data_IF_108733852466
#
_entry.id   IF_108733852466
#
_cell.length_a   1.000
_cell.length_b   1.000
_cell.length_c   1.000
_cell.angle_alpha   90.00
_cell.angle_beta   90.00
_cell.angle_gamma   90.00
#
_symmetry.space_group_name_H-M   'P 1'
#
loop_
_entity.id
_entity.type
_entity.pdbx_description
1 polymer ?
#
# COMPACT_ATOMS: atom_id res chain seq x y z
N UNK A 1 -5.81 12.74 -15.20
CA UNK A 1 -6.54 13.99 -15.43
C UNK A 1 -5.69 14.44 -14.96
N UNK A 2 -5.67 15.60 -15.69
CA UNK A 2 -5.05 16.84 -16.09
C UNK A 2 -5.96 18.24 -15.34
N UNK A 3 -5.02 18.29 -13.72
CA UNK A 3 -5.94 19.60 -12.92
C UNK A 3 -5.14 20.50 -12.82
N UNK A 4 -5.29 21.65 -13.84
CA UNK A 4 -4.48 23.04 -13.93
C UNK A 4 -5.77 24.21 -13.47
N UNK A 5 -5.12 25.39 -13.28
CA UNK A 5 -4.98 26.18 -12.48
C UNK A 5 -6.14 27.12 -13.58
N UNK A 6 -7.29 27.80 -13.53
CA UNK A 6 -8.34 28.37 -13.96
C UNK A 6 -7.38 29.54 -14.83
N UNK A 7 -6.47 30.25 -14.23
CA UNK A 7 -6.12 31.39 -14.22
C UNK A 7 -4.89 31.32 -15.38
N UNK A 8 -4.14 30.77 -15.35
CA UNK A 8 -2.49 30.53 -15.20
C UNK A 8 -2.58 29.28 -16.57
N UNK A 9 -3.36 28.46 -16.61
CA UNK A 9 -3.07 27.03 -17.23
C UNK A 9 -2.05 25.88 -16.47
N UNK A 10 -1.63 26.31 -15.46
CA UNK A 10 -0.57 25.57 -14.97
C UNK A 10 -0.66 24.46 -14.21
N UNK A 11 0.14 23.13 -13.68
CA UNK A 11 -0.40 22.12 -12.84
C UNK A 11 -0.66 22.72 -11.99
N UNK A 12 -1.63 22.17 -11.04
CA UNK A 12 -1.73 22.42 -9.52
C UNK A 12 -0.22 22.15 -8.41
N UNK A 13 -0.25 23.16 -8.15
CA UNK A 13 1.06 22.83 -6.86
C UNK A 13 0.28 21.90 -5.98
N UNK A 14 1.43 20.86 -5.11
CA UNK A 14 1.43 19.90 -4.51
C UNK A 14 0.78 18.41 -4.90
N UNK A 15 0.49 18.46 -6.31
CA UNK A 15 -0.45 17.12 -6.78
C UNK A 15 0.29 16.26 -8.05
N UNK A 16 0.15 14.66 -7.96
CA UNK A 16 0.98 14.29 -8.83
C UNK A 16 -0.25 14.06 -9.81
N UNK A 17 0.17 14.18 -11.21
CA UNK A 17 -0.47 13.61 -12.95
C UNK A 17 -0.42 12.69 -13.20
N UNK A 18 -0.05 11.63 -12.53
CA UNK A 18 0.10 10.30 -12.80
C UNK A 18 0.34 9.09 -11.36
N UNK A 19 -1.15 8.29 -11.49
CA UNK A 19 -1.55 7.76 -10.20
C UNK A 19 -2.05 6.32 -11.01
N UNK A 20 -1.28 5.14 -10.63
CA UNK A 20 -1.26 3.78 -11.18
C UNK A 20 -1.52 2.98 -10.12
N UNK A 21 -2.16 2.13 -9.89
CA UNK A 21 -2.46 0.74 -8.95
C UNK A 21 -2.36 -0.64 -9.91
N UNK A 22 -1.70 -1.28 -9.28
CA UNK A 22 -1.52 -2.85 -10.26
C UNK A 22 -1.76 -3.82 -9.23
N UNK A 23 -2.13 -4.71 -8.73
CA UNK A 23 -2.72 -5.88 -8.05
C UNK A 23 -2.61 -7.20 -8.73
N UNK A 24 -1.60 -8.25 -8.49
CA UNK A 24 -1.28 -9.26 -8.69
C UNK A 24 -1.78 -10.13 -7.64
N UNK A 25 -2.92 -11.55 -7.82
CA UNK A 25 -2.91 -12.16 -7.29
C UNK A 25 -2.56 -13.49 -7.87
N UNK A 26 -2.14 -14.65 -7.65
CA UNK A 26 -1.59 -15.90 -7.93
C UNK A 26 -1.86 -17.12 -7.00
N UNK A 27 -2.73 -17.72 -6.94
CA UNK A 27 -2.79 -19.04 -6.42
C UNK A 27 -2.46 -20.17 -6.83
N UNK A 28 -0.97 -20.15 -5.72
CA UNK A 28 -0.10 -21.45 -5.95
C UNK A 28 -0.41 -22.92 -5.97
N UNK A 29 -1.19 -23.14 -5.03
CA UNK A 29 -2.04 -24.41 -4.46
C UNK A 29 -2.90 -24.12 -3.61
N UNK A 30 -3.88 -25.01 -3.49
CA UNK A 30 -4.57 -25.33 -2.32
C UNK A 30 -4.56 -24.67 -0.91
N UNK A 31 -4.63 -23.60 -0.37
CA UNK A 31 -4.20 -23.30 0.58
C UNK A 31 -2.76 -22.15 0.50
N UNK A 32 -2.25 -22.11 -0.34
CA UNK A 32 -1.34 -20.92 -0.41
C UNK A 32 -1.58 -20.34 -1.25
N UNK A 33 -1.11 -18.88 -1.45
CA UNK A 33 -1.53 -17.70 -2.01
C UNK A 33 -0.62 -16.61 -1.93
N UNK A 34 -0.46 -16.09 -3.34
CA UNK A 34 0.47 -14.94 -2.97
C UNK A 34 -0.12 -14.00 -3.74
N UNK A 35 0.08 -12.30 -3.43
CA UNK A 35 -0.31 -11.31 -3.69
C UNK A 35 0.81 -10.06 -3.52
N UNK A 36 0.37 -9.31 -4.48
CA UNK A 36 1.20 -8.09 -4.68
C UNK A 36 0.36 -7.18 -4.76
N UNK A 37 0.62 -5.66 -4.21
CA UNK A 37 0.39 -4.52 -4.60
C UNK A 37 1.29 -3.47 -5.24
N UNK A 38 1.08 -3.05 -6.23
CA UNK A 38 2.69 -2.15 -6.71
C UNK A 38 1.46 -0.73 -6.95
N UNK A 39 2.59 0.23 -6.56
CA UNK A 39 1.93 1.43 -6.72
C UNK A 39 2.62 2.64 -7.37
N UNK A 40 2.69 2.94 -8.68
CA UNK A 40 2.61 3.96 -8.73
C UNK A 40 2.48 5.36 -8.48
N UNK A 41 2.97 6.78 -8.56
CA UNK A 41 2.65 8.02 -8.51
C UNK A 41 3.92 8.89 -8.82
N UNK A 42 3.26 9.29 -9.93
CA UNK A 42 4.08 10.40 -10.50
C UNK A 42 5.18 11.50 -9.42
N UNK A 43 5.53 11.96 -10.13
CA UNK A 43 6.90 13.11 -9.42
C UNK A 43 5.64 14.46 -9.61
N UNK A 44 5.52 15.22 -8.36
CA UNK A 44 4.95 16.12 -8.02
C UNK A 44 5.53 17.35 -8.90
N UNK A 45 5.22 17.60 -9.81
CA UNK A 45 5.66 18.70 -10.90
C UNK A 45 6.09 20.12 -10.06
N UNK A 46 4.87 20.64 -9.31
CA UNK A 46 4.82 21.97 -8.87
C UNK A 46 4.75 21.94 -7.52
N UNK A 47 5.76 22.70 -6.80
CA UNK A 47 5.67 22.97 -5.22
C UNK A 47 5.47 24.51 -5.24
N UNK A 48 5.10 25.21 -4.07
CA UNK A 48 4.87 26.55 -3.76
C UNK A 48 6.20 27.64 -3.68
N UNK A 49 6.25 28.35 -4.91
CA UNK A 49 8.12 28.65 -5.14
C UNK A 49 8.58 29.52 -3.92
N UNK A 50 7.38 29.99 -2.67
CA UNK A 50 7.69 31.03 -1.22
C UNK A 50 8.87 29.37 -0.83
N UNK A 51 8.67 28.24 -0.59
CA UNK A 51 9.30 27.35 0.50
C UNK A 51 10.00 26.95 -0.15
N UNK A 52 10.82 26.88 -1.46
CA UNK A 52 12.08 26.99 -2.13
C UNK A 52 12.74 27.87 -1.79
N UNK A 53 12.23 29.19 -2.05
CA UNK A 53 13.07 30.62 -1.89
C UNK A 53 13.19 30.88 -0.50
N UNK A 54 11.94 30.16 0.67
CA UNK A 54 12.58 30.35 1.96
C UNK A 54 13.52 29.44 2.37
N UNK A 55 13.72 28.42 1.93
CA UNK A 55 14.49 27.39 2.21
C UNK A 55 14.05 26.89 3.44
N UNK A 56 12.84 26.85 3.78
CA UNK A 56 11.86 26.35 4.95
C UNK A 56 11.98 24.89 5.68
N UNK A 57 12.43 23.91 3.87
CA UNK A 57 12.74 23.01 3.85
C UNK A 57 13.72 22.29 3.42
N UNK A 58 15.18 21.61 3.75
CA UNK A 58 16.39 21.85 3.48
C UNK A 58 15.64 20.32 2.26
N UNK A 59 16.08 20.52 1.43
CA UNK A 59 15.96 19.50 0.03
C UNK A 59 14.71 19.30 -0.13
N UNK A 60 13.27 20.46 -0.20
CA UNK A 60 12.33 20.51 -1.33
C UNK A 60 12.34 20.20 -2.62
N UNK A 61 13.45 20.35 -2.99
CA UNK A 61 13.50 19.59 -4.30
C UNK A 61 13.30 18.30 -4.60
N UNK A 62 13.40 17.52 -3.61
CA UNK A 62 14.45 16.14 -3.62
C UNK A 62 12.86 15.02 -3.94
N UNK A 63 12.33 15.40 -4.53
CA UNK A 63 11.04 14.88 -5.22
C UNK A 63 11.40 13.61 -5.96
N UNK A 64 10.96 12.58 -5.78
CA UNK A 64 11.09 11.13 -6.88
C UNK A 64 9.76 10.92 -7.03
N UNK A 65 9.88 10.07 -8.36
CA UNK A 65 9.03 9.21 -8.52
C UNK A 65 8.52 8.13 -7.51
N UNK A 66 7.12 7.67 -6.86
CA UNK A 66 6.71 6.78 -5.86
C UNK A 66 6.62 5.69 -6.32
N UNK A 67 7.30 4.18 -6.65
CA UNK A 67 7.23 2.73 -6.72
C UNK A 67 7.29 2.30 -5.44
N UNK A 68 6.51 1.97 -4.80
CA UNK A 68 5.68 1.39 -4.04
C UNK A 68 5.05 -0.47 -4.33
N UNK A 69 6.11 -1.40 -3.69
CA UNK A 69 5.36 -2.75 -3.39
C UNK A 69 5.32 -3.10 -2.51
N UNK A 70 3.72 -3.76 -2.17
CA UNK A 70 3.32 -4.39 -0.71
C UNK A 70 3.17 -5.45 -1.53
N UNK A 71 4.01 -6.76 -0.31
CA UNK A 71 3.51 -8.47 -0.91
C UNK A 71 3.00 -8.91 0.31
N UNK A 72 1.95 -9.69 0.09
CA UNK A 72 1.43 -10.64 0.41
C UNK A 72 1.44 -12.00 0.73
N UNK A 73 1.94 -13.05 1.15
CA UNK A 73 1.83 -14.71 1.31
C UNK A 73 0.41 -15.03 2.49
N UNK A 74 -0.38 -15.55 2.13
CA UNK A 74 -1.42 -15.90 2.31
C UNK A 74 -1.29 -17.45 2.54
N UNK A 75 -1.34 -18.47 3.73
CA UNK A 75 -1.35 -19.70 4.23
C UNK A 75 -2.42 -19.90 5.00
N UNK A 76 -3.40 -20.75 3.89
CA UNK A 76 -4.19 -21.47 4.55
C UNK A 76 -4.65 -22.70 5.00
N UNK A 77 -4.16 -22.97 6.72
CA UNK A 77 -3.90 -24.34 7.42
C UNK A 77 -5.45 -24.85 7.62
N UNK A 78 -6.05 -24.44 6.93
CA UNK A 78 -7.36 -25.63 7.15
C UNK A 78 -7.29 -26.69 5.67
N UNK A 79 -7.10 -25.91 5.01
CA UNK A 79 -6.40 -26.85 3.59
C UNK A 79 -5.48 -27.44 3.34
N UNK A 80 -4.16 -27.13 4.07
CA UNK A 80 -2.70 -27.52 4.06
C UNK A 80 -2.82 -28.45 5.39
N UNK A 81 -3.64 -28.50 6.69
CA UNK A 81 -3.45 -29.51 7.41
C UNK A 81 -4.26 -30.00 8.71
N UNK A 82 -5.50 -29.55 7.83
CA UNK A 82 -7.13 -29.50 9.03
C UNK A 82 -7.14 -28.75 9.81
N UNK A 83 -6.36 -27.66 10.27
CA UNK A 83 -6.27 -26.90 11.57
C UNK A 83 -7.22 -25.29 11.26
N UNK A 84 -8.06 -25.15 12.11
CA UNK A 84 -8.97 -23.76 11.50
C UNK A 84 -7.91 -22.50 11.87
N UNK A 85 -6.99 -22.47 10.69
CA UNK A 85 -6.01 -21.66 11.18
C UNK A 85 -5.79 -21.05 9.76
N UNK A 86 -5.49 -19.55 9.69
CA UNK A 86 -4.92 -18.55 8.48
C UNK A 86 -3.51 -17.77 8.89
N UNK A 87 -2.39 -18.34 8.52
CA UNK A 87 -1.22 -17.13 8.77
C UNK A 87 -0.92 -16.57 7.23
N UNK A 88 -1.08 -14.92 7.77
CA UNK A 88 -0.67 -14.35 6.52
C UNK A 88 0.56 -13.45 6.89
N UNK A 89 1.68 -13.54 5.86
CA UNK A 89 2.49 -12.93 6.11
C UNK A 89 2.69 -11.29 5.08
N UNK A 90 2.67 -10.21 5.60
CA UNK A 90 2.65 -8.98 5.05
C UNK A 90 3.68 -8.18 4.76
N UNK A 91 4.20 -7.93 3.56
CA UNK A 91 5.71 -6.96 3.75
C UNK A 91 4.59 -5.66 2.97
N UNK A 92 5.03 -4.54 3.82
CA UNK A 92 4.72 -2.87 3.27
C UNK A 92 5.98 -2.67 2.94
N UNK A 93 5.81 -2.24 1.90
CA UNK A 93 7.17 -1.04 1.06
C UNK A 93 8.34 -2.65 0.85
N UNK A 94 7.87 -3.66 0.45
CA UNK A 94 8.97 -4.72 0.07
C UNK A 94 10.35 -4.72 -0.11
N UNK A 95 10.79 -3.43 -1.02
CA UNK A 95 11.80 -2.62 -1.92
C UNK A 95 12.53 -2.10 -1.39
N UNK A 96 12.20 -1.29 -0.06
CA UNK A 96 12.86 -0.34 0.81
C UNK A 96 12.57 0.80 0.63
N UNK A 97 11.70 1.21 -0.22
CA UNK A 97 12.06 2.81 -1.42
C UNK A 97 11.59 3.65 -0.28
N UNK A 98 12.52 4.39 -0.37
CA UNK A 98 12.56 5.94 0.26
C UNK A 98 12.24 6.86 -0.23
N UNK A 99 11.18 7.78 -0.10
CA UNK A 99 10.35 8.72 -0.65
C UNK A 99 9.78 9.57 0.39
N UNK A 100 9.46 10.51 -0.04
CA UNK A 100 8.84 11.59 0.62
C UNK A 100 6.91 11.70 0.34
N UNK A 101 6.07 11.26 1.24
CA UNK A 101 4.73 11.53 0.76
C UNK A 101 4.29 13.14 0.59
N UNK A 102 4.54 13.92 1.51
CA UNK A 102 4.21 15.28 1.70
C UNK A 102 5.65 15.72 2.01
N UNK A 103 5.55 17.36 1.65
CA UNK A 103 7.19 18.32 2.20
C UNK A 103 7.15 17.81 3.65
N UNK A 104 8.44 17.44 3.70
CA UNK A 104 8.79 17.72 5.35
C UNK A 104 8.42 15.95 6.00
N UNK A 105 7.90 14.90 5.19
CA UNK A 105 7.00 13.65 5.85
C UNK A 105 7.79 12.60 5.57
N UNK A 106 8.62 11.84 6.00
CA UNK A 106 9.27 10.75 5.70
C UNK A 106 8.11 9.77 5.27
N UNK A 107 7.98 8.71 3.87
CA UNK A 107 6.96 7.54 4.11
C UNK A 107 7.45 6.54 5.06
N UNK A 108 6.25 5.71 5.34
CA UNK A 108 7.30 4.28 6.64
C UNK A 108 8.14 3.57 5.51
N UNK A 109 8.97 3.00 6.50
CA UNK A 109 9.54 2.45 5.87
C UNK A 109 9.57 0.73 5.33
N UNK A 110 10.40 -0.20 5.11
CA UNK A 110 9.80 -1.15 4.80
C UNK A 110 9.05 -2.07 6.45
N UNK A 111 8.07 -2.54 6.37
CA UNK A 111 7.59 -3.11 7.58
C UNK A 111 7.22 -4.56 6.97
N UNK A 112 7.19 -5.45 8.22
CA UNK A 112 7.02 -7.18 7.77
C UNK A 112 6.13 -7.06 9.33
N UNK A 113 4.82 -8.16 8.62
CA UNK A 113 3.84 -8.50 10.03
C UNK A 113 3.68 -9.81 9.56
N UNK A 114 3.31 -10.34 11.11
CA UNK A 114 2.61 -11.84 10.74
C UNK A 114 1.32 -11.51 11.22
N UNK A 115 0.73 -12.10 11.26
CA UNK A 115 -1.09 -12.04 11.11
C UNK A 115 -1.66 -13.95 11.35
N UNK A 116 -1.71 -14.21 12.71
CA UNK A 116 -2.67 -15.62 12.48
C UNK A 116 -3.79 -15.54 13.14
N UNK A 117 -4.95 -16.24 11.94
CA UNK A 117 -6.24 -16.02 12.29
C UNK A 117 -6.77 -17.20 12.84
N UNK A 118 -8.05 -17.51 13.43
CA UNK A 118 -8.24 -18.64 13.88
C UNK A 118 -10.04 -18.77 13.51
N UNK A 119 -10.48 -19.08 12.90
CA UNK A 119 -12.20 -19.38 13.02
C UNK A 119 -12.80 -20.68 13.66
N UNK A 120 -13.17 -20.45 14.55
CA UNK A 120 -13.69 -21.56 15.39
C UNK A 120 -15.53 -21.57 15.06
N UNK A 121 -15.90 -22.32 14.16
CA UNK A 121 -17.70 -22.30 13.53
C UNK A 121 -18.33 -23.07 15.10
N UNK A 122 -19.05 -22.32 15.98
CA UNK A 122 -19.63 -22.57 17.16
C UNK A 122 -21.10 -23.59 16.46
N UNK A 123 -21.09 -25.00 16.31
CA UNK A 123 -22.27 -25.10 16.14
C UNK A 123 -23.29 -24.91 17.05
N UNK A 124 -24.99 -24.43 17.09
CA UNK A 124 -25.78 -24.39 18.00
C UNK A 124 -26.65 -25.32 17.39
N UNK A 125 -26.26 -26.52 17.98
CA UNK A 125 -27.50 -27.73 18.56
C UNK A 125 -29.39 -26.71 18.80
N UNK A 126 -29.74 -26.27 18.10
CA UNK A 126 -31.11 -26.20 18.21
C UNK A 126 -31.87 -27.52 17.97
N UNK A 127 -32.17 -27.51 19.84
CA UNK A 127 -33.16 -28.57 19.65
C UNK A 127 -34.59 -27.92 19.40
N UNK A 128 -35.27 -28.50 18.35
CA UNK A 128 -36.49 -28.30 17.47
C UNK A 128 -37.14 -28.81 18.65
N UNK A 129 -38.08 -28.38 19.55
CA UNK A 129 -38.80 -28.94 20.55
C UNK A 129 -40.07 -29.43 19.87
N UNK A 130 -40.55 -30.68 19.12
CA UNK A 130 -41.69 -30.86 18.65
C UNK A 130 -43.09 -30.31 19.90
#
# INVERSE_FOLDING_TARGET
MNPREYTKGLTLPFRSSILWYNKLYIPIVSGIELQADYRFISRVERIDDRITALNVVEDAGARVAIHVVDARAVFNLQTLAGSPITCTLNFRNALDYYYVEILGNLSPIRHISLQVETSFKRYVSGRIFN
#
